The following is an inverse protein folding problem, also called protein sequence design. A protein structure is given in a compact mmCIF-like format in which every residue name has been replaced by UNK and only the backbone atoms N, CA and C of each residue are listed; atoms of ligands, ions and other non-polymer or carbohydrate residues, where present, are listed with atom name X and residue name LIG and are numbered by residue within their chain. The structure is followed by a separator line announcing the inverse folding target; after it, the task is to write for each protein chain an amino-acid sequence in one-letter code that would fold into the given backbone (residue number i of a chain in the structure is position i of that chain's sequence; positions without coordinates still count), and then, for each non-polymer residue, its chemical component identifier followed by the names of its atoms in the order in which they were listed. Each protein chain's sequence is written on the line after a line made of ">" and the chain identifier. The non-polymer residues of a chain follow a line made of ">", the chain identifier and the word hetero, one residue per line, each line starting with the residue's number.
data_IF_755187800380
#
_entry.id   IF_755187800380
#
_cell.length_a   1.000
_cell.length_b   1.000
_cell.length_c   1.000
_cell.angle_alpha   90.00
_cell.angle_beta   90.00
_cell.angle_gamma   90.00
#
_symmetry.space_group_name_H-M   'P 1'
#
loop_
_entity.id
_entity.type
_entity.pdbx_description
1 polymer ?
#
# COMPACT_ATOMS: atom_id res chain seq x y z
N UNK A 1 -13.09 -36.77 34.28
CA UNK A 1 -12.13 -38.60 34.28
C UNK A 1 -11.34 -38.33 33.29
N UNK A 2 -9.90 -37.97 34.37
CA UNK A 2 -8.52 -37.84 33.72
C UNK A 2 -7.39 -38.99 32.59
N UNK A 3 -7.53 -38.42 31.99
CA UNK A 3 -5.93 -38.48 31.86
C UNK A 3 -5.28 -38.98 30.24
N UNK A 4 -3.69 -38.54 30.12
CA UNK A 4 -2.54 -38.38 29.23
C UNK A 4 -3.22 -38.89 27.93
N UNK A 5 -2.21 -38.94 26.98
CA UNK A 5 -0.64 -38.21 26.89
C UNK A 5 0.23 -39.19 26.23
N UNK A 6 0.77 -39.32 25.13
CA UNK A 6 2.39 -39.62 25.23
C UNK A 6 2.55 -39.94 23.98
N UNK A 7 3.15 -40.32 22.86
CA UNK A 7 4.64 -40.25 22.03
C UNK A 7 5.15 -41.32 22.30
N UNK A 8 5.68 -42.00 21.46
CA UNK A 8 6.82 -43.27 21.41
C UNK A 8 7.70 -43.21 20.95
N UNK A 9 8.92 -42.79 21.80
CA UNK A 9 10.73 -42.52 21.44
C UNK A 9 10.72 -44.11 20.98
N UNK A 10 11.66 -44.28 19.85
CA UNK A 10 12.19 -45.35 19.61
C UNK A 10 14.03 -45.61 19.62
N UNK A 11 14.03 -46.58 20.63
CA UNK A 11 15.32 -46.18 21.49
C UNK A 11 16.09 -47.42 20.07
N UNK A 12 17.91 -47.20 19.77
CA UNK A 12 18.30 -48.11 19.41
C UNK A 12 18.94 -49.66 20.22
N UNK A 13 18.58 -50.40 19.51
CA UNK A 13 19.31 -51.87 20.07
C UNK A 13 20.98 -51.70 18.96
N UNK A 14 21.92 -51.71 19.82
CA UNK A 14 23.43 -52.49 19.57
C UNK A 14 23.56 -54.01 19.90
N UNK A 15 23.51 -54.30 18.32
CA UNK A 15 24.63 -56.20 18.33
C UNK A 15 25.95 -56.24 17.58
N UNK A 16 26.41 -56.58 18.37
CA UNK A 16 28.28 -56.97 17.98
C UNK A 16 28.44 -58.34 17.16
N UNK A 17 29.52 -58.52 16.63
CA UNK A 17 30.36 -59.07 16.44
C UNK A 17 29.65 -60.36 15.65
N UNK A 18 30.68 -60.30 14.10
CA UNK A 18 32.20 -61.73 14.16
C UNK A 18 31.89 -61.44 12.67
N UNK A 19 33.35 -61.39 12.05
CA UNK A 19 34.07 -61.34 10.67
C UNK A 19 34.39 -62.42 10.25
N UNK A 20 34.09 -62.35 9.03
CA UNK A 20 34.53 -63.19 7.74
C UNK A 20 34.29 -62.71 6.81
N UNK A 21 35.60 -62.51 6.19
CA UNK A 21 36.12 -61.70 4.89
C UNK A 21 36.37 -62.86 4.11
N UNK A 22 35.94 -63.00 2.52
CA UNK A 22 35.88 -63.45 1.65
C UNK A 22 35.59 -62.48 0.67
N UNK A 23 36.20 -62.54 -0.29
CA UNK A 23 35.94 -61.42 -1.37
C UNK A 23 34.64 -61.31 -2.60
N UNK A 24 33.70 -60.69 -3.44
CA UNK A 24 33.12 -60.63 -3.72
C UNK A 24 33.16 -59.24 -4.67
N UNK A 25 32.61 -59.01 -5.58
CA UNK A 25 32.86 -57.75 -6.43
C UNK A 25 32.06 -57.08 -6.22
N UNK A 26 32.52 -55.61 -6.13
CA UNK A 26 31.55 -54.32 -6.17
C UNK A 26 31.19 -53.86 -7.32
N UNK A 27 29.84 -54.81 -7.58
CA UNK A 27 29.33 -53.41 -8.21
C UNK A 27 28.17 -52.41 -8.02
N UNK A 28 29.12 -51.08 -7.79
CA UNK A 28 28.05 -49.81 -7.97
C UNK A 28 27.88 -49.52 -8.94
N UNK A 29 26.10 -49.50 -8.48
CA UNK A 29 24.98 -48.85 -9.29
C UNK A 29 25.11 -47.26 -8.76
N UNK A 30 25.63 -46.61 -9.85
CA UNK A 30 25.11 -45.05 -9.44
C UNK A 30 24.25 -45.01 -10.08
N UNK A 31 22.93 -44.70 -9.00
CA UNK A 31 22.05 -44.00 -9.29
C UNK A 31 22.24 -42.41 -9.83
N UNK A 32 22.07 -42.25 -11.06
CA UNK A 32 21.75 -41.01 -11.53
C UNK A 32 20.51 -40.19 -11.00
N UNK A 33 20.67 -39.70 -10.15
CA UNK A 33 19.46 -38.23 -9.78
C UNK A 33 19.59 -37.23 -10.98
N UNK A 34 19.23 -37.01 -11.49
CA UNK A 34 18.43 -36.17 -12.23
C UNK A 34 18.00 -34.78 -11.61
N UNK A 35 18.85 -34.29 -10.16
CA UNK A 35 17.94 -33.12 -9.88
C UNK A 35 17.76 -31.33 -11.41
N UNK A 36 16.41 -31.90 -11.89
CA UNK A 36 15.80 -30.62 -12.36
C UNK A 36 16.14 -29.81 -11.42
N UNK A 37 17.47 -28.81 -11.37
CA UNK A 37 17.06 -27.65 -10.73
C UNK A 37 16.41 -26.78 -11.69
N UNK A 38 15.40 -25.75 -11.20
CA UNK A 38 14.98 -24.34 -12.12
C UNK A 38 15.71 -23.96 -13.41
N UNK A 39 15.56 -24.18 -13.98
CA UNK A 39 16.48 -23.44 -14.97
C UNK A 39 16.56 -21.60 -14.90
N UNK A 40 17.29 -21.03 -14.12
CA UNK A 40 17.87 -19.97 -14.04
C UNK A 40 17.83 -19.94 -15.42
N UNK A 41 17.31 -18.84 -16.17
CA UNK A 41 17.46 -18.22 -17.00
C UNK A 41 18.39 -16.88 -17.23
N UNK A 42 19.74 -17.59 -17.69
CA UNK A 42 20.59 -16.78 -17.54
C UNK A 42 20.65 -15.39 -18.77
N UNK A 43 20.81 -14.35 -17.31
CA UNK A 43 21.57 -13.25 -17.65
C UNK A 43 22.08 -12.93 -18.81
N UNK A 44 21.24 -12.72 -20.15
CA UNK A 44 22.03 -12.57 -21.17
C UNK A 44 22.27 -11.17 -21.52
N UNK A 45 22.91 -10.51 -21.19
CA UNK A 45 23.54 -9.25 -21.20
C UNK A 45 23.27 -7.89 -20.25
N UNK A 46 23.73 -6.62 -20.91
CA UNK A 46 23.76 -5.42 -19.90
C UNK A 46 22.82 -4.76 -19.08
N UNK A 47 21.27 -5.24 -19.50
CA UNK A 47 20.42 -4.47 -19.08
C UNK A 47 20.50 -4.40 -17.79
N UNK A 48 19.74 -3.41 -17.16
CA UNK A 48 19.64 -3.04 -15.78
C UNK A 48 18.34 -2.12 -15.71
N UNK A 49 17.54 -2.55 -15.01
CA UNK A 49 15.94 -1.82 -14.15
C UNK A 49 16.48 -0.94 -13.29
N UNK A 50 16.80 0.13 -13.59
CA UNK A 50 17.45 1.21 -12.41
C UNK A 50 16.57 1.86 -11.55
N UNK A 51 15.35 2.29 -11.93
CA UNK A 51 14.65 2.90 -11.07
C UNK A 51 12.87 2.41 -11.20
N UNK A 52 11.87 2.25 -10.46
CA UNK A 52 10.57 1.96 -10.81
C UNK A 52 9.72 3.14 -9.97
N UNK A 53 9.25 3.62 -10.58
CA UNK A 53 8.35 4.78 -9.60
C UNK A 53 6.73 4.40 -10.15
N UNK A 54 6.02 4.05 -9.37
CA UNK A 54 4.65 4.31 -9.31
C UNK A 54 3.93 5.76 -8.34
N UNK A 55 3.13 5.70 -9.33
CA UNK A 55 2.09 7.51 -8.93
C UNK A 55 3.16 8.56 -8.90
N UNK A 56 4.07 8.84 -9.38
CA UNK A 56 5.53 9.99 -8.71
C UNK A 56 6.30 9.81 -7.94
N UNK A 57 5.76 8.45 -7.02
CA UNK A 57 6.41 8.10 -5.88
C UNK A 57 5.46 8.15 -4.46
N UNK A 58 4.08 8.68 -4.85
CA UNK A 58 3.27 9.16 -3.90
C UNK A 58 2.36 7.92 -3.67
N UNK A 59 1.67 7.42 -2.63
CA UNK A 59 0.71 7.17 -2.28
C UNK A 59 -0.43 7.15 -3.01
N UNK A 60 -0.90 6.38 -3.45
CA UNK A 60 -2.09 5.81 -4.43
C UNK A 60 -3.56 5.91 -3.57
N UNK A 61 -3.93 7.06 -3.38
CA UNK A 61 -5.27 7.01 -2.32
C UNK A 61 -6.71 7.09 -3.12
N UNK A 62 -7.07 5.96 -3.33
CA UNK A 62 -8.57 5.83 -4.11
C UNK A 62 -9.72 6.20 -3.37
N UNK A 63 -10.70 6.80 -3.69
CA UNK A 63 -11.99 7.18 -3.79
C UNK A 63 -12.68 5.75 -4.18
N UNK A 64 -14.09 5.81 -4.35
CA UNK A 64 -15.16 5.07 -4.77
C UNK A 64 -14.94 4.65 -6.20
N UNK A 65 -14.45 5.91 -6.56
CA UNK A 65 -14.83 5.27 -8.40
C UNK A 65 -12.94 4.79 -8.86
N UNK A 66 -13.13 4.92 -10.29
CA UNK A 66 -11.92 4.80 -11.07
C UNK A 66 -10.79 6.23 -11.39
N UNK A 67 -9.52 5.38 -10.44
CA UNK A 67 -8.62 6.51 -10.79
C UNK A 67 -6.98 6.04 -11.85
N UNK A 68 -6.49 6.82 -12.61
CA UNK A 68 -5.46 6.32 -13.15
C UNK A 68 -4.22 6.66 -12.30
N UNK A 69 -3.28 5.52 -12.49
CA UNK A 69 -2.32 6.05 -11.66
C UNK A 69 -1.09 5.36 -12.51
N UNK A 70 -0.05 5.95 -12.95
CA UNK A 70 1.31 5.95 -13.79
C UNK A 70 2.11 5.34 -12.77
N UNK A 71 2.77 4.14 -13.58
CA UNK A 71 4.12 3.78 -13.49
C UNK A 71 4.94 3.75 -14.55
N UNK A 72 6.47 4.19 -13.96
CA UNK A 72 7.04 3.98 -14.83
C UNK A 72 8.59 3.43 -14.82
N UNK A 73 9.21 3.00 -15.38
CA UNK A 73 10.62 2.47 -14.84
C UNK A 73 11.82 3.07 -15.76
N UNK A 74 12.88 2.71 -15.18
CA UNK A 74 14.20 4.05 -15.96
C UNK A 74 14.76 2.79 -16.47
N UNK A 75 15.01 1.93 -17.66
CA UNK A 75 15.63 0.98 -18.01
C UNK A 75 17.31 1.42 -18.51
N UNK A 76 18.38 1.11 -17.88
CA UNK A 76 19.85 0.79 -18.96
C UNK A 76 19.88 -0.26 -19.78
N UNK A 77 20.23 0.34 -20.77
CA UNK A 77 20.04 -0.69 -22.35
C UNK A 77 20.31 0.17 -23.17
N UNK A 78 21.95 -0.45 -24.04
CA UNK A 78 22.36 -0.17 -24.93
C UNK A 78 21.56 -0.13 -26.48
N UNK A 79 20.97 -1.32 -26.84
CA UNK A 79 20.07 -1.89 -27.85
C UNK A 79 18.67 -1.40 -27.48
N UNK A 80 17.55 -1.61 -28.59
CA UNK A 80 16.48 -1.11 -28.75
C UNK A 80 15.52 -2.42 -27.61
N UNK A 81 14.96 -1.30 -26.94
CA UNK A 81 13.61 -2.09 -26.68
C UNK A 81 12.70 -2.63 -27.32
N UNK A 82 12.22 -4.02 -27.24
CA UNK A 82 11.31 -4.52 -28.01
C UNK A 82 9.98 -4.33 -27.79
N UNK A 83 10.09 -4.89 -26.25
CA UNK A 83 8.62 -4.88 -25.79
C UNK A 83 9.13 -4.62 -24.04
N UNK A 84 7.96 -3.89 -23.47
CA UNK A 84 8.18 -3.36 -22.27
C UNK A 84 6.46 -3.90 -21.54
N UNK A 85 7.11 -4.71 -20.19
CA UNK A 85 5.52 -4.81 -19.30
C UNK A 85 5.43 -4.09 -18.14
N UNK A 86 4.76 -3.54 -17.53
CA UNK A 86 4.94 -2.45 -16.35
C UNK A 86 3.66 -3.34 -15.48
N UNK A 87 3.56 -3.84 -14.86
CA UNK A 87 2.36 -5.12 -13.85
C UNK A 87 1.91 -4.52 -12.90
N UNK A 88 0.68 -3.66 -13.08
CA UNK A 88 0.25 -3.77 -11.41
C UNK A 88 -0.28 -4.29 -10.37
N UNK A 89 -0.04 -5.29 -9.17
CA UNK A 89 -0.13 -6.14 -8.91
C UNK A 89 -0.51 -5.90 -6.79
N UNK A 90 -1.58 -5.94 -6.50
CA UNK A 90 -1.73 -6.36 -4.92
C UNK A 90 -0.78 -7.99 -4.96
N UNK A 91 -0.15 -8.35 -4.18
CA UNK A 91 0.43 -9.63 -3.71
C UNK A 91 0.24 -9.30 -2.05
N UNK A 92 -0.45 -10.65 -1.00
CA UNK A 92 0.08 -11.05 -0.03
C UNK A 92 0.41 -12.09 0.11
N UNK A 93 2.07 -12.42 0.46
CA UNK A 93 2.34 -13.44 0.49
C UNK A 93 2.70 -14.10 -1.15
N UNK A 94 2.45 -15.20 -1.30
CA UNK A 94 2.66 -15.61 -2.51
C UNK A 94 0.85 -15.55 -3.67
N UNK A 95 0.03 -15.20 -2.32
CA UNK A 95 -1.62 -14.91 -3.31
C UNK A 95 -1.89 -13.26 -4.50
N UNK A 96 -2.32 -13.74 -5.30
CA UNK A 96 -2.66 -12.37 -5.97
C UNK A 96 -3.94 -11.86 -6.00
N UNK A 97 -3.89 -10.28 -5.32
CA UNK A 97 -5.18 -9.97 -4.89
C UNK A 97 -5.94 -9.17 -6.18
N UNK A 98 -4.84 -8.86 -6.98
CA UNK A 98 -5.22 -7.82 -8.09
C UNK A 98 -3.89 -7.66 -8.95
N UNK A 99 -4.25 -7.92 -10.11
CA UNK A 99 -3.21 -7.77 -11.23
C UNK A 99 -3.95 -6.98 -12.54
N UNK A 100 -3.48 -6.44 -13.09
CA UNK A 100 -3.41 -5.15 -14.02
C UNK A 100 -2.09 -5.21 -14.74
N UNK A 101 -1.88 -5.99 -16.54
CA UNK A 101 -0.89 -6.34 -16.98
C UNK A 101 -1.44 -4.71 -18.26
N UNK A 102 -0.12 -4.18 -18.50
CA UNK A 102 -0.39 -2.89 -19.28
C UNK A 102 1.25 -2.95 -20.21
N UNK A 103 1.38 -2.94 -21.35
CA UNK A 103 2.49 -2.17 -21.91
C UNK A 103 3.02 -1.27 -21.85
N UNK A 104 4.26 -0.99 -21.50
CA UNK A 104 4.62 0.49 -21.72
C UNK A 104 5.21 1.04 -22.65
N UNK A 105 4.92 2.43 -23.00
CA UNK A 105 5.47 3.15 -24.15
C UNK A 105 6.97 4.33 -23.36
N UNK A 106 7.98 3.37 -24.34
CA UNK A 106 8.91 4.32 -24.00
C UNK A 106 9.80 5.16 -24.87
N UNK A 107 10.58 5.49 -23.83
CA UNK A 107 11.45 7.22 -24.70
C UNK A 107 12.25 7.25 -24.66
N UNK A 108 13.16 8.15 -25.48
CA UNK A 108 14.77 7.90 -25.37
C UNK A 108 15.30 7.04 -26.52
N UNK A 109 16.55 7.55 -26.94
CA UNK A 109 17.44 6.60 -28.10
C UNK A 109 18.66 6.19 -28.21
N UNK A 110 19.25 6.41 -26.42
CA UNK A 110 20.34 6.10 -25.95
C UNK A 110 20.42 4.72 -25.05
N UNK A 111 21.62 5.02 -24.79
CA UNK A 111 21.85 3.62 -23.54
C UNK A 111 20.77 3.56 -22.09
N UNK A 112 19.79 4.52 -22.27
CA UNK A 112 19.18 5.28 -20.92
C UNK A 112 17.76 5.40 -21.79
N UNK A 113 16.74 4.62 -21.13
CA UNK A 113 15.48 4.92 -21.77
C UNK A 113 14.20 4.81 -20.22
N UNK A 114 13.18 5.94 -20.66
CA UNK A 114 11.83 5.90 -19.64
C UNK A 114 10.37 5.42 -20.26
N UNK A 115 10.16 4.34 -19.48
CA UNK A 115 9.42 3.55 -20.44
C UNK A 115 8.24 3.60 -19.25
N UNK A 116 6.72 3.96 -19.41
CA UNK A 116 5.67 4.60 -18.56
C UNK A 116 4.51 3.56 -19.15
N UNK A 117 3.52 3.53 -18.52
CA UNK A 117 1.95 3.00 -18.78
C UNK A 117 1.00 3.39 -17.36
N UNK A 118 0.24 3.62 -17.73
CA UNK A 118 -1.24 3.77 -17.11
C UNK A 118 -1.97 2.92 -16.95
N UNK A 119 -2.03 2.76 -15.57
CA UNK A 119 -3.33 1.82 -15.17
C UNK A 119 -4.40 2.57 -14.67
N UNK A 120 -5.77 1.94 -14.78
CA UNK A 120 -7.00 2.50 -14.23
C UNK A 120 -7.28 1.60 -13.04
N UNK A 121 -7.25 2.02 -11.87
CA UNK A 121 -8.22 1.45 -10.73
C UNK A 121 -9.33 1.84 -10.29
N UNK A 122 -10.52 1.02 -10.51
CA UNK A 122 -11.45 0.97 -10.03
C UNK A 122 -12.03 0.04 -8.92
N UNK A 123 -12.46 0.68 -7.74
CA UNK A 123 -13.09 -0.45 -6.80
C UNK A 123 -14.24 -0.63 -7.38
N UNK A 124 -15.17 -0.73 -7.75
CA UNK A 124 -16.45 -1.21 -8.58
C UNK A 124 -15.86 -2.29 -9.12
N UNK A 125 -15.03 -2.23 -10.23
CA UNK A 125 -15.00 -3.39 -11.03
C UNK A 125 -13.75 -4.37 -10.87
N UNK A 126 -12.65 -3.69 -10.10
CA UNK A 126 -11.36 -4.24 -10.22
C UNK A 126 -10.98 -5.56 -8.69
N UNK A 127 -12.51 -5.68 -8.27
CA UNK A 127 -12.81 -6.69 -7.06
C UNK A 127 -11.57 -5.79 -6.20
N UNK A 128 -10.95 -4.65 -5.91
CA UNK A 128 -10.55 -3.71 -4.54
C UNK A 128 -11.40 -3.94 -3.89
N UNK A 129 -10.87 -4.43 -2.17
CA UNK A 129 -11.65 -4.61 -1.48
C UNK A 129 -11.14 -3.87 -0.47
N UNK A 130 -11.58 -3.80 0.71
CA UNK A 130 -10.96 -2.18 2.12
C UNK A 130 -9.33 -3.04 2.62
N UNK A 131 -9.60 -4.30 2.91
CA UNK A 131 -8.12 -4.97 3.05
C UNK A 131 -7.00 -4.78 2.50
N UNK A 132 -6.80 -4.73 0.91
CA UNK A 132 -6.01 -4.36 0.18
C UNK A 132 -4.93 -2.57 0.30
N UNK A 133 -5.84 -2.14 1.09
CA UNK A 133 -5.18 -0.78 1.92
C UNK A 133 -4.40 -1.05 2.72
N UNK A 134 -2.99 -0.64 2.16
CA UNK A 134 -1.86 -0.61 3.32
C UNK A 134 -0.14 -0.62 2.56
N UNK A 135 0.61 -0.71 3.46
CA UNK A 135 2.03 -0.23 2.33
C UNK A 135 2.30 -1.75 2.07
N UNK A 136 3.52 -1.99 1.40
CA UNK A 136 4.18 -3.55 0.47
C UNK A 136 3.55 -4.29 -0.20
N UNK A 137 2.33 -3.68 -0.15
CA UNK A 137 1.63 -5.12 -0.73
C UNK A 137 1.08 -5.00 -2.43
N UNK A 138 1.68 -3.76 -2.92
CA UNK A 138 0.97 -3.09 -4.33
C UNK A 138 2.48 -3.32 -5.18
N UNK A 139 2.76 -4.24 -5.49
CA UNK A 139 4.23 -4.54 -6.12
C UNK A 139 4.29 -3.87 -7.65
N UNK A 140 4.88 -3.78 -8.28
CA UNK A 140 5.35 -3.43 -10.06
C UNK A 140 6.12 -4.56 -10.21
N UNK A 141 5.61 -5.60 -11.01
CA UNK A 141 6.53 -6.92 -11.93
C UNK A 141 6.67 -5.98 -13.11
N UNK A 142 7.70 -6.56 -14.01
CA UNK A 142 8.48 -5.37 -15.19
C UNK A 142 9.07 -6.79 -16.02
N UNK A 143 8.96 -6.40 -17.30
CA UNK A 143 9.51 -7.59 -17.91
C UNK A 143 9.84 -6.79 -19.07
N UNK A 144 11.34 -6.99 -19.86
CA UNK A 144 11.59 -6.03 -20.54
C UNK A 144 12.70 -7.06 -21.50
N UNK A 145 12.08 -6.83 -22.95
CA UNK A 145 12.99 -7.91 -24.01
C UNK A 145 13.60 -6.42 -24.78
N UNK A 146 15.55 -6.61 -25.31
CA UNK A 146 15.74 -5.90 -25.71
C UNK A 146 15.87 -6.74 -27.33
N UNK A 147 16.96 -6.29 -28.51
CA UNK A 147 16.49 -6.48 -29.94
C UNK A 147 17.74 -7.48 -29.76
N UNK A 148 18.75 -6.95 -29.28
CA UNK A 148 19.86 -8.05 -29.29
C UNK A 148 20.03 -9.83 -28.19
N UNK A 149 18.56 -9.62 -27.70
CA UNK A 149 18.45 -10.83 -27.10
C UNK A 149 18.31 -10.74 -25.47
N UNK A 150 18.65 -9.09 -25.07
CA UNK A 150 19.12 -9.34 -23.78
C UNK A 150 17.30 -8.95 -23.11
N UNK A 151 17.21 -9.92 -21.79
CA UNK A 151 15.84 -9.98 -21.29
C UNK A 151 15.85 -9.95 -19.68
N UNK A 152 15.12 -8.66 -19.46
CA UNK A 152 15.17 -8.93 -17.87
C UNK A 152 13.60 -8.35 -17.35
N UNK A 153 13.71 -9.43 -16.03
CA UNK A 153 12.00 -9.05 -15.03
C UNK A 153 12.49 -9.08 -13.80
N UNK A 154 11.70 -9.17 -13.21
CA UNK A 154 11.59 -8.80 -11.47
C UNK A 154 10.40 -8.12 -10.89
N UNK A 155 10.40 -8.23 -9.62
CA UNK A 155 9.56 -7.27 -8.66
C UNK A 155 10.42 -6.07 -8.28
N UNK A 156 9.55 -5.26 -8.20
CA UNK A 156 9.76 -3.77 -7.62
C UNK A 156 9.44 -3.12 -6.54
N UNK A 157 9.79 -2.59 -5.94
CA UNK A 157 9.47 -1.92 -4.20
C UNK A 157 7.61 -1.42 -5.03
N UNK A 158 7.01 -1.50 -4.17
CA UNK A 158 5.52 -1.10 -3.77
C UNK A 158 5.28 0.26 -3.84
N UNK A 159 4.43 0.92 -4.20
CA UNK A 159 3.60 1.86 -3.38
C UNK A 159 2.50 1.73 -2.25
N UNK A 160 1.79 2.36 -1.36
CA UNK A 160 1.19 2.59 -0.13
C UNK A 160 -0.70 2.84 -1.21
N UNK A 161 -1.27 2.22 -1.13
CA UNK A 161 -2.73 2.01 -1.59
C UNK A 161 -3.43 2.53 -0.36
N UNK A 162 -4.05 3.95 -0.02
CA UNK A 162 -4.99 4.22 0.91
C UNK A 162 -6.56 4.73 0.54
N UNK A 163 -6.88 4.24 1.26
CA UNK A 163 -8.57 5.01 1.36
C UNK A 163 -8.81 6.58 1.81
N UNK A 164 -9.37 7.08 0.47
CA UNK A 164 -9.85 8.45 0.84
C UNK A 164 -10.43 9.08 2.17
N UNK A 165 -10.13 9.73 2.53
CA UNK A 165 -10.96 10.14 3.44
C UNK A 165 -11.28 11.55 3.28
N UNK A 166 -12.81 11.98 4.13
CA UNK A 166 -13.37 13.49 3.76
C UNK A 166 -13.57 13.78 5.22
N UNK A 167 -13.30 15.12 5.21
CA UNK A 167 -13.89 15.45 6.66
C UNK A 167 -14.71 17.06 6.64
N UNK A 168 -15.44 17.10 7.14
CA UNK A 168 -16.25 18.15 7.29
C UNK A 168 -16.79 19.63 8.78
N UNK A 169 -16.81 20.27 8.71
CA UNK A 169 -16.89 20.78 10.02
C UNK A 169 -17.88 22.24 10.10
N UNK A 170 -18.20 22.98 11.15
CA UNK A 170 -19.33 23.51 10.71
C UNK A 170 -19.44 24.28 12.85
N UNK A 171 -19.14 25.60 12.94
CA UNK A 171 -19.25 26.24 14.03
C UNK A 171 -20.10 27.21 14.78
N UNK A 172 -20.98 26.77 15.41
CA UNK A 172 -22.31 27.78 15.88
C UNK A 172 -22.08 27.96 17.62
N UNK A 173 -22.81 28.74 17.91
CA UNK A 173 -23.38 30.07 16.85
C UNK A 173 -22.41 31.16 16.38
N UNK A 174 -23.00 31.52 15.36
CA UNK A 174 -22.02 32.54 14.97
C UNK A 174 -23.18 34.14 14.49
N UNK A 175 -23.19 35.02 14.64
CA UNK A 175 -21.73 35.35 15.66
C UNK A 175 -22.02 35.22 17.35
N UNK A 176 -20.82 35.44 18.02
CA UNK A 176 -20.93 34.17 19.02
C UNK A 176 -20.50 35.41 19.83
N UNK A 177 -20.73 35.68 21.37
CA UNK A 177 -20.49 36.77 22.19
C UNK A 177 -18.97 36.14 22.77
N UNK A 178 -18.04 36.86 23.16
CA UNK A 178 -16.91 36.64 23.91
C UNK A 178 -16.90 35.64 25.03
N UNK A 179 -16.12 34.90 25.13
CA UNK A 179 -16.21 34.11 26.51
C UNK A 179 -17.14 32.82 26.44
N UNK A 180 -18.20 33.08 25.37
CA UNK A 180 -19.14 32.10 25.09
C UNK A 180 -18.85 30.66 24.82
N UNK A 181 -19.91 30.05 24.79
CA UNK A 181 -19.29 28.40 24.42
C UNK A 181 -19.93 28.48 22.99
N UNK A 182 -18.60 27.97 21.95
CA UNK A 182 -19.17 27.50 20.62
C UNK A 182 -18.75 26.35 20.74
N UNK A 183 -19.86 25.73 20.02
CA UNK A 183 -20.04 24.13 19.51
C UNK A 183 -19.34 24.21 17.66
N UNK A 184 -18.32 23.23 17.98
CA UNK A 184 -17.83 22.88 16.59
C UNK A 184 -18.39 21.34 16.69
N UNK A 185 -19.07 21.13 14.99
CA UNK A 185 -19.30 19.74 14.73
C UNK A 185 -18.44 19.72 13.86
N UNK A 186 -18.53 18.48 13.79
CA UNK A 186 -17.80 17.68 11.85
C UNK A 186 -18.62 16.08 11.60
N UNK A 187 -17.86 15.69 10.50
CA UNK A 187 -17.87 14.39 10.42
C UNK A 187 -16.59 13.60 9.17
N UNK A 188 -16.04 12.97 9.57
CA UNK A 188 -15.21 12.01 9.12
C UNK A 188 -15.67 10.33 8.61
N UNK A 189 -15.65 10.86 7.38
CA UNK A 189 -15.72 9.65 6.35
C UNK A 189 -14.43 9.08 5.88
N UNK A 190 -14.45 7.91 5.11
CA UNK A 190 -13.74 6.94 4.19
C UNK A 190 -14.49 6.45 3.13
N UNK A 191 -13.71 5.98 2.32
CA UNK A 191 -14.09 5.54 0.99
C UNK A 191 -14.55 4.16 1.39
N UNK A 192 -15.41 3.42 1.13
CA UNK A 192 -15.74 1.95 1.48
C UNK A 192 -15.70 0.81 0.30
N UNK A 193 -14.70 0.30 -0.14
CA UNK A 193 -14.48 0.04 -1.46
C UNK A 193 -15.67 -1.43 -1.90
N UNK A 194 -15.83 -2.16 -0.02
CA UNK A 194 -16.43 -3.29 -0.28
C UNK A 194 -18.05 -2.83 -0.46
N UNK A 195 -18.53 -1.86 0.06
CA UNK A 195 -20.13 -1.27 -0.39
C UNK A 195 -20.11 -0.24 -1.10
N UNK A 196 -18.90 0.26 -1.93
CA UNK A 196 -18.93 1.70 -3.22
C UNK A 196 -19.35 2.54 -2.54
N UNK A 197 -19.57 2.93 -1.19
CA UNK A 197 -20.22 4.00 -0.87
C UNK A 197 -18.73 4.78 0.38
N UNK A 198 -19.07 6.28 1.01
CA UNK A 198 -18.20 6.93 1.77
C UNK A 198 -19.35 6.59 3.26
N UNK A 199 -18.94 5.82 4.27
CA UNK A 199 -18.92 5.33 5.29
C UNK A 199 -18.26 6.04 6.47
N UNK A 200 -19.13 6.54 7.49
CA UNK A 200 -18.44 7.20 8.72
C UNK A 200 -17.63 6.42 9.20
N UNK A 201 -16.16 6.85 9.51
CA UNK A 201 -14.94 6.20 10.03
C UNK A 201 -14.99 6.46 11.48
N UNK A 202 -14.96 5.51 12.07
CA UNK A 202 -15.40 5.43 13.85
C UNK A 202 -14.42 5.15 14.60
N UNK A 203 -14.08 5.85 15.89
CA UNK A 203 -13.11 5.65 16.43
C UNK A 203 -11.64 6.08 15.70
N UNK A 204 -11.86 7.50 15.18
CA UNK A 204 -10.71 8.25 15.09
C UNK A 204 -10.29 9.73 15.72
N UNK A 205 -9.20 9.39 16.40
CA UNK A 205 -8.70 10.52 16.68
C UNK A 205 -8.89 12.05 15.88
N UNK A 206 -9.85 13.33 15.89
CA UNK A 206 -9.49 13.80 15.27
C UNK A 206 -8.81 15.56 15.73
N UNK A 207 -8.43 16.11 15.55
CA UNK A 207 -7.76 17.17 15.97
C UNK A 207 -8.91 18.50 15.45
N UNK A 208 -9.69 19.11 16.28
CA UNK A 208 -10.10 20.58 16.39
C UNK A 208 -8.93 21.63 16.21
N UNK A 209 -8.30 22.38 15.15
CA UNK A 209 -7.74 23.16 14.81
C UNK A 209 -8.25 25.10 14.73
N UNK A 210 -7.93 26.14 15.72
CA UNK A 210 -7.94 27.18 15.68
C UNK A 210 -6.96 27.86 14.98
N UNK A 211 -7.49 28.93 14.29
CA UNK A 211 -6.61 30.04 14.17
C UNK A 211 -6.93 31.71 14.12
N UNK A 212 -6.01 32.60 14.54
CA UNK A 212 -6.81 33.44 15.06
C UNK A 212 -6.81 34.41 13.85
N UNK A 213 -7.89 35.63 13.58
CA UNK A 213 -7.75 36.62 12.49
C UNK A 213 -6.85 37.85 13.18
N UNK A 214 -5.69 38.08 12.43
CA UNK A 214 -5.76 37.22 10.94
C UNK A 214 -4.66 36.51 10.80
N UNK A 215 -5.17 35.14 10.01
CA UNK A 215 -4.46 34.03 10.15
C UNK A 215 -2.85 33.48 10.25
N UNK A 216 -2.59 33.38 10.47
CA UNK A 216 -1.05 33.16 9.87
C UNK A 216 -0.70 31.39 10.51
N UNK A 217 -1.00 31.07 11.58
CA UNK A 217 -0.74 29.82 11.87
C UNK A 217 -2.13 28.82 12.86
N UNK A 218 -2.07 27.64 12.15
CA UNK A 218 -3.46 26.55 12.99
C UNK A 218 -2.42 26.41 13.98
N UNK A 219 -3.30 26.21 15.13
CA UNK A 219 -3.18 25.66 16.30
C UNK A 219 -3.92 24.45 17.07
N UNK A 220 -3.51 23.16 16.89
CA UNK A 220 -4.59 22.48 17.73
C UNK A 220 -4.83 23.17 19.19
N UNK A 221 -6.36 22.93 19.49
CA UNK A 221 -7.16 23.05 20.66
C UNK A 221 -7.94 22.18 21.39
N UNK A 222 -8.21 21.27 20.46
CA UNK A 222 -9.35 19.62 20.94
C UNK A 222 -8.09 18.64 20.44
N UNK A 223 -8.87 17.32 20.56
CA UNK A 223 -8.50 16.50 19.85
C UNK A 223 -9.92 15.72 20.38
N UNK A 224 -10.64 15.29 19.83
CA UNK A 224 -11.75 14.47 19.54
C UNK A 224 -11.83 12.95 19.15
N UNK A 225 -12.56 12.48 19.41
CA UNK A 225 -12.39 10.53 19.17
C UNK A 225 -14.19 10.26 18.63
N UNK A 226 -13.88 10.40 17.03
CA UNK A 226 -14.75 10.24 16.35
C UNK A 226 -16.31 9.07 16.71
N UNK A 227 -17.37 9.22 16.78
CA UNK A 227 -18.24 8.34 17.20
C UNK A 227 -18.65 7.09 16.29
N UNK A 228 -19.62 6.41 16.80
CA UNK A 228 -19.69 4.64 15.79
C UNK A 228 -20.38 5.27 14.33
N UNK A 229 -20.57 6.51 14.19
CA UNK A 229 -21.11 7.01 12.37
C UNK A 229 -20.35 8.32 12.12
N UNK A 230 -19.26 8.13 12.59
CA UNK A 230 -18.22 9.26 12.09
C UNK A 230 -18.12 10.83 12.72
N UNK A 231 -19.12 10.98 13.65
CA UNK A 231 -19.89 12.45 13.87
C UNK A 231 -18.41 13.25 14.81
N UNK A 232 -18.03 14.10 14.84
CA UNK A 232 -17.22 14.86 16.01
C UNK A 232 -18.24 15.97 16.46
N UNK A 233 -18.12 16.19 17.74
CA UNK A 233 -18.33 17.60 18.19
C UNK A 233 -17.77 17.43 19.39
N UNK A 234 -17.57 19.16 19.86
CA UNK A 234 -17.03 19.72 20.92
C UNK A 234 -17.10 20.59 21.20
N UNK A 235 -17.60 21.75 22.46
CA UNK A 235 -17.05 22.62 22.96
C UNK A 235 -16.05 23.83 23.21
N UNK A 236 -15.82 24.57 22.23
CA UNK A 236 -15.03 25.52 22.80
C UNK A 236 -14.79 26.75 23.46
N UNK A 237 -14.26 28.10 23.82
CA UNK A 237 -14.45 29.25 24.52
C UNK A 237 -14.27 30.23 23.22
N UNK A 238 -15.42 30.70 22.84
CA UNK A 238 -14.95 31.79 21.74
C UNK A 238 -14.47 33.08 22.49
N UNK A 239 -13.14 33.57 22.06
CA UNK A 239 -11.94 34.04 22.50
C UNK A 239 -11.99 35.77 21.69
N UNK A 240 -11.52 35.15 20.66
CA UNK A 240 -11.03 36.36 19.01
C UNK A 240 -12.00 35.53 18.38
N UNK A 241 -12.11 36.54 16.75
CA UNK A 241 -11.94 36.11 15.86
C UNK A 241 -11.32 35.15 14.91
N UNK A 242 -11.72 34.25 14.27
CA UNK A 242 -10.88 33.66 13.68
C UNK A 242 -11.65 32.26 12.87
N UNK A 243 -10.34 31.36 12.84
CA UNK A 243 -10.85 29.92 11.58
C UNK A 243 -11.14 28.94 12.68
N UNK A 244 -11.52 28.24 12.55
CA UNK A 244 -11.69 26.54 13.16
C UNK A 244 -11.86 25.40 11.86
N UNK A 245 -11.07 24.62 11.57
CA UNK A 245 -11.12 23.37 11.11
C UNK A 245 -10.95 21.60 11.66
N UNK A 246 -11.11 20.94 11.31
CA UNK A 246 -10.79 19.82 11.70
C UNK A 246 -9.79 19.28 10.87
N UNK A 247 -8.99 18.21 11.36
CA UNK A 247 -7.79 17.50 11.19
C UNK A 247 -7.53 16.13 11.23
N UNK A 248 -7.86 15.24 10.41
CA UNK A 248 -7.58 13.60 10.60
C UNK A 248 -6.14 13.51 10.38
N UNK A 249 -5.15 13.27 11.32
CA UNK A 249 -3.88 12.92 10.21
C UNK A 249 -3.50 11.71 9.68
N UNK A 250 -4.77 10.28 10.29
CA UNK A 250 -4.92 9.24 9.38
C UNK A 250 -3.90 8.16 9.83
N UNK A 251 -4.17 6.97 9.94
CA UNK A 251 -3.06 5.75 9.75
C UNK A 251 -2.66 5.39 8.80
N UNK A 252 -1.95 3.91 8.77
CA UNK A 252 -1.19 3.90 7.27
C UNK A 252 -2.00 3.60 5.88
N UNK A 253 -3.02 3.38 6.75
CA UNK A 253 -4.18 2.86 5.31
C UNK A 253 -5.31 3.73 4.84
N UNK A 254 -5.42 4.72 5.69
CA UNK A 254 -6.34 6.11 4.67
C UNK A 254 -5.36 7.47 4.46
N UNK A 255 -6.15 8.17 3.43
CA UNK A 255 -5.22 9.33 3.56
C UNK A 255 -5.66 10.35 4.47
N UNK A 256 -4.78 11.47 5.14
CA UNK A 256 -5.45 12.15 6.16
C UNK A 256 -6.04 13.69 5.12
N UNK A 257 -6.93 13.91 6.07
CA UNK A 257 -7.95 15.29 5.42
C UNK A 257 -8.07 16.41 6.21
N UNK A 258 -8.50 17.03 5.79
CA UNK A 258 -8.58 18.53 6.62
C UNK A 258 -10.21 18.74 6.28
N UNK A 259 -11.08 19.49 7.01
CA UNK A 259 -12.29 20.12 6.87
C UNK A 259 -11.90 21.55 6.16
N UNK A 260 -12.88 21.86 5.39
CA UNK A 260 -13.13 23.83 5.30
C UNK A 260 -12.93 24.38 6.34
N UNK A 261 -12.03 25.41 6.52
CA UNK A 261 -12.15 26.44 7.65
C UNK A 261 -13.23 26.97 7.79
N UNK A 262 -13.69 27.09 9.02
CA UNK A 262 -14.95 27.84 9.49
C UNK A 262 -14.74 29.38 9.93
N UNK A 263 -15.12 30.89 9.56
CA UNK A 263 -14.60 31.68 10.25
C UNK A 263 -15.91 31.92 11.20
N UNK A 264 -15.37 32.05 12.73
CA UNK A 264 -16.06 32.69 13.83
C UNK A 264 -15.58 33.98 14.04
N UNK A 265 -17.22 35.10 13.94
CA UNK A 265 -17.40 36.36 14.07
C UNK A 265 -16.98 36.69 16.05
N UNK A 266 -16.74 36.90 16.55
CA UNK A 266 -16.87 37.14 17.99
C UNK A 266 -17.18 38.42 18.69
N UNK A 267 -18.51 38.80 19.38
CA UNK A 267 -18.23 40.15 19.73
C UNK A 267 -18.59 40.27 21.11
#
# INVERSE_FOLDING_TARGET
>A
MLSLGGILRLRALTRSGRAAALGGALLTVAALATTLAPTAQAVVGNMRITKVVVNGGKDIVLTTTAKKVTVTATIAEDSALTEVWLDLENRVGDDINYAASRRATCTGTGAVKTCTTTHTLDPRDDLIHNGLAGPGNWKVYVQVDARDGDYRSGYYPSASVRRATALIGDATPEPVRRGAALTVNGRLTVANWNSNTWTGLSRQAVQLQYCTYPCTAYATVKTVTSNATGHLRTTVTASADGYYRWKYAAPYWVAPSLSVADYVDVR
#
